data_IF_130250721740
#
_entry.id   IF_130250721740
#
_cell.length_a   1.000
_cell.length_b   1.000
_cell.length_c   1.000
_cell.angle_alpha   90.00
_cell.angle_beta   90.00
_cell.angle_gamma   90.00
#
_symmetry.space_group_name_H-M   'P 1'
#
loop_
_entity.id
_entity.type
_entity.pdbx_description
1 polymer ?
#
# COMPACT_ATOMS: atom_id res chain seq x y z
N UNK A 1 -9.47 11.91 8.22
CA UNK A 1 -8.55 11.65 9.41
C UNK A 1 -8.24 10.44 9.26
N UNK A 2 -6.74 9.85 9.93
CA UNK A 2 -6.70 8.47 9.58
C UNK A 2 -5.83 8.09 10.32
N UNK A 3 -6.32 8.74 11.75
CA UNK A 3 -5.72 8.32 13.32
C UNK A 3 -6.48 6.66 13.82
N UNK A 4 -7.07 6.08 13.19
CA UNK A 4 -7.48 4.80 13.75
C UNK A 4 -7.06 3.58 12.83
N UNK A 5 -6.21 3.35 11.89
CA UNK A 5 -6.22 2.30 11.16
C UNK A 5 -5.32 1.04 12.38
N UNK A 6 -6.44 0.66 13.03
CA UNK A 6 -5.94 -0.94 13.73
C UNK A 6 -5.83 -1.84 12.95
N UNK A 7 -4.49 -1.50 11.52
CA UNK A 7 -4.14 -3.20 11.20
C UNK A 7 -3.42 -3.94 11.94
N UNK A 8 -3.88 -4.56 10.84
CA UNK A 8 -3.18 -6.48 11.40
C UNK A 8 -1.82 -6.64 11.02
N UNK A 9 -0.51 -7.56 11.78
CA UNK A 9 0.64 -8.05 11.72
C UNK A 9 0.90 -9.42 11.20
N UNK A 10 1.41 -9.50 10.19
CA UNK A 10 1.70 -10.94 9.68
C UNK A 10 3.35 -10.70 9.51
N UNK A 11 4.31 -11.56 10.16
CA UNK A 11 5.62 -11.57 10.20
C UNK A 11 5.80 -12.78 10.24
N UNK A 12 6.68 -13.46 9.13
CA UNK A 12 7.22 -14.64 9.24
C UNK A 12 8.60 -14.84 8.11
N UNK A 13 9.27 -16.33 7.96
CA UNK A 13 9.96 -16.01 7.45
C UNK A 13 9.63 -16.40 5.66
N UNK A 14 8.74 -16.99 5.00
CA UNK A 14 8.38 -16.79 3.86
C UNK A 14 6.91 -16.57 3.91
N UNK A 15 6.39 -15.55 3.40
CA UNK A 15 4.84 -15.81 3.52
C UNK A 15 4.26 -15.61 1.77
N UNK A 16 3.21 -16.61 1.63
CA UNK A 16 2.23 -16.82 0.60
C UNK A 16 1.09 -16.22 0.75
N UNK A 17 0.17 -15.54 0.01
CA UNK A 17 -1.28 -15.15 0.05
C UNK A 17 -1.79 -15.10 -0.89
N UNK A 18 -2.78 -15.79 -1.19
CA UNK A 18 -3.61 -16.08 -2.59
C UNK A 18 -5.05 -15.76 -2.20
N UNK A 19 -5.53 -15.34 -3.02
CA UNK A 19 -7.47 -14.79 -3.10
C UNK A 19 -7.68 -15.26 -4.58
N UNK A 20 -9.10 -15.27 -4.54
CA UNK A 20 -9.84 -15.48 -5.24
C UNK A 20 -10.26 -14.25 -6.14
N UNK A 21 -9.93 -13.30 -4.96
CA UNK A 21 -10.62 -11.55 -5.52
C UNK A 21 -9.53 -10.87 -4.81
N UNK A 22 -10.23 -9.80 -3.92
CA UNK A 22 -9.24 -8.93 -4.03
C UNK A 22 -8.66 -8.70 -2.93
N UNK A 23 -7.53 -8.77 -2.76
CA UNK A 23 -6.79 -7.96 -1.20
C UNK A 23 -6.12 -6.76 -0.85
N UNK A 24 -6.16 -6.67 0.36
CA UNK A 24 -6.61 -5.76 0.67
C UNK A 24 -5.38 -5.25 2.41
N UNK A 25 -4.70 -4.24 1.87
CA UNK A 25 -3.59 -4.54 3.24
C UNK A 25 -3.55 -2.76 3.40
N UNK A 26 -4.64 -2.22 3.94
CA UNK A 26 -5.04 -1.00 4.14
C UNK A 26 -4.57 -0.75 5.73
N UNK A 27 -3.37 -0.42 6.07
CA UNK A 27 -3.39 0.29 7.46
C UNK A 27 -2.32 -0.82 7.84
N UNK A 28 -2.18 -1.80 7.48
CA UNK A 28 -1.97 -3.34 8.47
C UNK A 28 -0.22 -2.99 7.27
N UNK A 29 0.15 -4.05 8.60
CA UNK A 29 1.72 -4.96 8.19
C UNK A 29 2.13 -6.15 7.49
N UNK A 30 2.34 -6.86 6.21
CA UNK A 30 2.66 -8.06 5.48
C UNK A 30 4.27 -7.71 5.85
N UNK A 31 5.37 -8.68 6.57
CA UNK A 31 6.60 -8.60 6.05
C UNK A 31 7.00 -9.92 5.88
N UNK A 32 8.01 -10.86 5.56
CA UNK A 32 9.18 -11.66 5.10
C UNK A 32 10.20 -11.52 4.79
N UNK A 33 11.11 -12.09 5.89
CA UNK A 33 12.67 -11.96 5.52
C UNK A 33 13.19 -12.48 4.62
N UNK A 34 12.39 -13.78 4.13
CA UNK A 34 12.97 -14.22 2.67
C UNK A 34 12.35 -13.90 1.61
N UNK A 35 11.16 -14.34 1.46
CA UNK A 35 9.98 -14.17 0.34
C UNK A 35 8.67 -13.69 0.93
N UNK A 36 8.08 -12.72 0.47
CA UNK A 36 6.64 -12.48 -0.02
C UNK A 36 6.17 -12.56 -1.22
N UNK A 37 5.06 -13.43 -1.54
CA UNK A 37 4.57 -14.01 -2.81
C UNK A 37 3.36 -13.87 -2.43
N UNK A 38 2.48 -13.18 -3.03
CA UNK A 38 1.24 -12.30 -2.75
C UNK A 38 0.37 -12.40 -4.33
N UNK A 39 -0.86 -13.41 -4.68
CA UNK A 39 -1.68 -13.35 -5.86
C UNK A 39 -3.50 -13.16 -5.58
N UNK A 40 -3.66 -12.05 -6.04
CA UNK A 40 -4.71 -11.71 -6.05
C UNK A 40 -5.77 -11.94 -7.22
N UNK A 41 -6.80 -13.15 -7.18
CA UNK A 41 -7.49 -12.87 -8.38
C UNK A 41 -8.27 -11.65 -8.44
N UNK A 42 -8.39 -10.33 -8.08
CA UNK A 42 -9.15 -9.06 -8.03
C UNK A 42 -7.91 -7.79 -8.13
N UNK A 43 -7.97 -7.24 -7.42
CA UNK A 43 -7.25 -5.97 -7.16
C UNK A 43 -6.19 -6.22 -6.01
N UNK A 44 -5.28 -5.81 -6.22
CA UNK A 44 -4.44 -5.70 -5.17
C UNK A 44 -4.00 -4.44 -4.60
N UNK A 45 -4.63 -3.86 -3.40
CA UNK A 45 -4.10 -2.88 -2.49
C UNK A 45 -3.17 -3.03 -1.35
N UNK A 46 -2.60 -1.80 -1.54
CA UNK A 46 -1.29 -1.49 -0.27
C UNK A 46 -1.65 0.40 -0.29
N UNK A 47 -2.25 0.39 0.91
CA UNK A 47 -3.05 2.05 1.15
C UNK A 47 -2.81 2.20 2.44
N UNK A 48 -2.75 4.01 2.82
CA UNK A 48 -2.99 4.36 3.69
C UNK A 48 -1.95 4.00 4.93
N UNK A 49 -0.62 3.92 4.48
CA UNK A 49 0.06 3.70 6.03
C UNK A 49 0.80 1.82 5.68
N UNK A 50 -0.09 1.29 4.87
CA UNK A 50 0.11 -0.28 4.66
C UNK A 50 1.45 -0.71 4.47
N UNK A 51 2.04 -1.48 4.91
CA UNK A 51 3.77 -2.57 4.35
C UNK A 51 3.39 -3.64 4.17
N UNK A 52 4.08 -4.17 2.48
CA UNK A 52 4.64 -5.00 2.22
C UNK A 52 5.92 -4.91 2.33
N UNK A 53 6.48 -5.97 3.03
CA UNK A 53 7.95 -5.73 3.10
C UNK A 53 8.74 -7.47 3.10
N UNK A 54 9.73 -7.43 2.26
CA UNK A 54 10.52 -8.81 1.96
C UNK A 54 12.25 -8.22 2.40
N UNK A 55 12.64 -9.37 3.12
CA UNK A 55 14.25 -8.95 3.30
C UNK A 55 14.53 -9.68 1.92
N UNK A 56 14.33 -10.75 1.29
CA UNK A 56 14.49 -11.15 -0.89
C UNK A 56 13.73 -10.90 -1.42
N UNK A 57 13.11 -11.75 -1.43
CA UNK A 57 12.26 -11.87 -2.84
C UNK A 57 10.89 -10.92 -2.60
N UNK A 58 9.94 -9.87 -3.04
CA UNK A 58 8.88 -9.49 -3.29
C UNK A 58 8.04 -9.76 -4.25
N UNK A 59 7.18 -10.31 -4.79
CA UNK A 59 6.60 -10.84 -5.48
C UNK A 59 5.15 -10.16 -5.60
N UNK A 60 4.40 -9.53 -6.27
CA UNK A 60 3.20 -9.30 -6.03
C UNK A 60 2.44 -9.27 -7.73
N UNK A 61 1.02 -10.11 -7.62
CA UNK A 61 0.33 -10.12 -8.54
C UNK A 61 -0.99 -9.98 -8.73
N UNK A 62 -1.64 -9.15 -9.75
CA UNK A 62 -2.60 -8.89 -9.52
C UNK A 62 -3.13 -9.43 -10.85
N UNK A 63 -4.84 -9.94 -10.74
CA UNK A 63 -5.10 -9.45 -12.30
C UNK A 63 -6.08 -8.63 -12.67
N UNK A 64 -6.25 -7.52 -11.58
CA UNK A 64 -6.73 -6.43 -11.80
C UNK A 64 -5.53 -5.38 -11.64
N UNK A 65 -6.11 -3.96 -10.92
CA UNK A 65 -5.38 -3.70 -10.68
C UNK A 65 -4.19 -3.61 -8.94
N UNK A 66 -2.87 -3.62 -9.48
CA UNK A 66 -2.02 -3.35 -8.13
C UNK A 66 -1.48 -1.86 -7.91
N UNK A 67 -2.04 -1.22 -6.53
CA UNK A 67 -1.99 -0.02 -5.98
C UNK A 67 -1.36 0.15 -4.85
N UNK A 68 -0.54 0.81 -4.88
CA UNK A 68 0.14 1.57 -3.61
C UNK A 68 -0.30 2.84 -3.66
N UNK A 69 -0.60 3.32 -2.28
CA UNK A 69 -1.56 4.52 -2.51
C UNK A 69 -0.92 5.41 -0.95
N UNK A 70 -0.02 5.75 -0.61
CA UNK A 70 0.23 6.77 0.57
C UNK A 70 1.00 5.28 1.53
N UNK A 71 1.53 4.32 1.28
CA UNK A 71 2.01 3.39 1.55
C UNK A 71 2.90 2.65 1.40
N UNK A 72 4.28 1.66 1.80
CA UNK A 72 5.32 1.26 1.48
C UNK A 72 4.96 0.16 0.59
N UNK A 73 6.07 -0.65 -0.64
CA UNK A 73 6.23 -1.56 -0.74
C UNK A 73 8.11 -1.57 -0.90
N UNK A 74 8.53 -2.80 -0.24
CA UNK A 74 9.53 -2.58 -0.45
C UNK A 74 10.50 -4.12 0.20
N UNK A 75 11.56 -4.69 -1.30
CA UNK A 75 12.39 -5.50 -0.88
C UNK A 75 13.78 -5.59 -1.46
N UNK A 76 14.28 -6.45 -1.37
CA UNK A 76 15.60 -6.27 -2.42
C UNK A 76 15.52 -7.09 -4.05
N UNK A 77 14.41 -7.60 -3.77
CA UNK A 77 14.34 -7.99 -5.21
C UNK A 77 12.44 -7.39 -5.29
N UNK A 78 11.77 -6.91 -6.01
CA UNK A 78 10.68 -6.29 -5.95
C UNK A 78 9.91 -6.53 -7.71
N UNK A 79 9.13 -7.43 -7.76
CA UNK A 79 8.15 -8.26 -9.01
C UNK A 79 7.00 -7.41 -8.85
N UNK A 80 6.45 -6.64 -9.66
CA UNK A 80 5.09 -6.36 -9.55
C UNK A 80 4.26 -6.67 -11.08
N UNK A 81 3.37 -7.32 -11.05
CA UNK A 81 2.53 -7.68 -12.26
C UNK A 81 0.95 -7.22 -11.79
N UNK A 82 0.55 -6.84 -13.36
CA UNK A 82 -1.01 -6.05 -13.14
C UNK A 82 -1.19 -7.17 -14.37
N UNK A 83 -2.15 -7.90 -14.65
CA UNK A 83 -2.60 -8.59 -15.79
C UNK A 83 -3.40 -8.14 -17.26
N UNK A 84 -4.48 -7.60 -16.28
CA UNK A 84 -5.56 -6.68 -16.54
C UNK A 84 -5.65 -5.00 -16.45
N UNK A 85 -5.57 -4.85 -15.51
CA UNK A 85 -5.20 -3.76 -14.98
C UNK A 85 -3.44 -2.99 -15.03
N UNK A 86 -4.07 -1.76 -14.15
CA UNK A 86 -3.04 -1.03 -14.19
C UNK A 86 -2.06 -1.21 -12.92
N UNK A 87 -0.97 -1.47 -13.20
CA UNK A 87 0.36 -0.83 -12.41
C UNK A 87 0.82 1.05 -11.13
N UNK A 88 0.21 1.06 -10.24
CA UNK A 88 -0.19 2.59 -9.87
C UNK A 88 0.36 2.71 -8.34
N UNK A 89 0.86 3.47 -8.52
CA UNK A 89 1.57 4.25 -7.36
C UNK A 89 1.36 5.43 -6.88
N UNK A 90 1.09 5.49 -5.83
CA UNK A 90 0.85 7.38 -5.98
C UNK A 90 0.96 7.84 -4.00
N UNK A 91 1.30 8.95 -4.17
CA UNK A 91 1.53 9.61 -2.48
C UNK A 91 0.08 10.80 -2.33
N UNK A 92 -0.69 10.54 -1.82
CA UNK A 92 -2.11 11.67 -1.72
C UNK A 92 -1.65 12.42 -0.22
N UNK A 93 -1.33 13.33 -0.88
CA UNK A 93 -0.88 14.79 0.02
C UNK A 93 -2.41 15.96 0.95
N UNK A 94 -3.15 16.31 1.93
CA UNK A 94 -3.42 17.09 2.17
C UNK A 94 -2.89 18.43 2.71
N UNK A 95 -3.04 19.54 1.37
CA UNK A 95 -2.60 21.04 1.73
C UNK A 95 -3.39 21.82 2.35
N UNK A 96 -3.26 22.40 3.18
CA UNK A 96 -4.04 23.56 4.27
C UNK A 96 -3.80 24.28 3.25
N UNK A 97 -4.81 25.22 2.60
CA UNK A 97 -4.81 26.06 2.20
C UNK A 97 -5.61 27.50 3.21
N UNK A 98 -4.21 28.05 3.17
CA UNK A 98 -4.34 29.01 3.88
C UNK A 98 -5.34 30.18 3.34
N UNK A 99 -6.55 30.53 3.01
CA UNK A 99 -6.59 31.51 2.70
C UNK A 99 -6.14 32.70 3.79
N UNK A 100 -5.32 33.71 2.97
CA UNK A 100 -5.04 34.72 3.74
C UNK A 100 -6.11 35.76 4.07
N UNK A 101 -7.03 35.74 5.01
CA UNK A 101 -7.89 36.57 5.51
C UNK A 101 -6.97 38.32 5.18
N UNK A 102 -7.48 38.79 3.75
CA UNK A 102 -7.11 40.31 3.76
C UNK A 102 -7.10 41.32 4.72
N UNK A 103 -6.06 41.74 4.76
CA UNK A 103 -5.81 42.75 5.74
C UNK A 103 -6.94 44.04 6.02
N UNK A 104 -7.42 43.93 6.65
CA UNK A 104 -8.34 44.73 6.92
C UNK A 104 -8.56 45.11 8.84
N UNK A 105 -8.02 45.29 9.28
CA UNK A 105 -7.53 46.15 10.40
C UNK A 105 -8.06 47.45 10.16
N UNK A 106 -9.53 47.88 10.82
CA UNK A 106 -10.15 49.20 11.39
C UNK A 106 -9.93 49.34 12.81
N UNK A 107 -9.04 49.69 13.10
CA UNK A 107 -8.44 50.37 14.25
C UNK A 107 -8.32 51.79 14.80
#
# INVERSE_FOLDING_TARGET
DNTHLQGSRIVADRVSLSAGGDIDNRGSTVTAVEALNIAGGGNLSNGEGGLLSAGGALNLVALGNLTNRSATIQGNTVTLASVNGDIVNSTTTSQWQTAARDGRGSG
#
